data_IF_669738426719
#
_entry.id   IF_669738426719
#
_cell.length_a   1.000
_cell.length_b   1.000
_cell.length_c   1.000
_cell.angle_alpha   90.00
_cell.angle_beta   90.00
_cell.angle_gamma   90.00
#
_symmetry.space_group_name_H-M   'P 1'
#
loop_
_entity.id
_entity.type
_entity.pdbx_description
1 polymer ?
#
# COMPACT_ATOMS: atom_id res chain seq x y z
N UNK A 1 63.32 -37.76 14.18
CA UNK A 1 62.52 -37.42 13.09
C UNK A 1 61.91 -36.34 13.64
N UNK A 2 61.92 -35.14 13.66
CA UNK A 2 61.59 -33.81 14.20
C UNK A 2 60.48 -33.53 13.52
N UNK A 3 59.40 -33.08 14.46
CA UNK A 3 57.47 -32.37 13.93
C UNK A 3 57.96 -31.25 13.42
N UNK A 4 57.44 -31.11 12.35
CA UNK A 4 57.53 -30.21 11.35
C UNK A 4 56.63 -29.05 12.00
N UNK A 5 56.97 -27.45 12.05
CA UNK A 5 56.18 -26.71 12.66
C UNK A 5 55.05 -26.61 12.36
N UNK A 6 53.91 -26.32 12.78
CA UNK A 6 52.28 -26.16 12.62
C UNK A 6 52.39 -24.41 11.83
N UNK A 7 52.20 -24.05 10.58
CA UNK A 7 51.77 -23.13 10.06
C UNK A 7 50.66 -22.38 10.59
N UNK A 8 50.93 -21.22 10.30
CA UNK A 8 49.48 -19.84 11.04
C UNK A 8 48.58 -20.12 10.63
N UNK A 9 48.22 -20.81 11.84
CA UNK A 9 46.46 -20.82 11.76
C UNK A 9 45.63 -19.51 11.59
N UNK A 10 44.71 -19.43 10.21
CA UNK A 10 44.72 -17.96 10.18
C UNK A 10 43.06 -18.12 11.12
N UNK A 11 42.95 -18.02 12.20
CA UNK A 11 42.13 -17.44 13.09
C UNK A 11 41.40 -16.60 12.85
N UNK A 12 40.92 -16.27 11.69
CA UNK A 12 39.64 -15.08 11.35
C UNK A 12 38.65 -14.79 12.86
N UNK A 13 39.35 -13.50 12.98
CA UNK A 13 38.77 -13.47 14.26
C UNK A 13 37.12 -12.91 14.41
N UNK A 14 36.80 -13.61 15.53
CA UNK A 14 35.42 -13.48 15.79
C UNK A 14 34.96 -12.48 16.09
N UNK A 15 35.36 -11.18 16.22
CA UNK A 15 35.14 -9.67 15.80
C UNK A 15 35.10 -9.24 14.50
N UNK A 16 35.77 -10.09 13.40
CA UNK A 16 35.45 -9.79 12.10
C UNK A 16 33.88 -10.21 11.38
N UNK A 17 33.68 -11.63 11.93
CA UNK A 17 32.05 -12.37 11.04
C UNK A 17 31.10 -11.72 11.91
N UNK A 18 31.27 -11.23 13.28
CA UNK A 18 30.26 -10.46 14.57
C UNK A 18 30.12 -9.48 13.53
N UNK A 19 30.45 -8.53 13.00
CA UNK A 19 30.27 -7.13 12.35
C UNK A 19 30.16 -7.45 10.68
N UNK A 20 30.19 -8.24 9.81
CA UNK A 20 30.00 -8.53 8.97
C UNK A 20 28.24 -8.95 8.43
N UNK A 21 27.66 -9.86 9.57
CA UNK A 21 26.72 -9.93 9.24
C UNK A 21 25.35 -9.36 9.47
N UNK A 22 25.70 -7.92 10.18
CA UNK A 22 24.43 -7.19 9.97
C UNK A 22 23.96 -6.30 8.92
N UNK A 23 25.68 -6.10 8.21
CA UNK A 23 26.09 -5.54 6.48
C UNK A 23 25.69 -6.53 5.39
N UNK A 24 25.95 -7.89 6.15
CA UNK A 24 25.37 -9.09 4.76
C UNK A 24 23.45 -8.83 4.80
N UNK A 25 22.89 -8.61 5.56
CA UNK A 25 21.78 -8.44 6.07
C UNK A 25 21.15 -7.06 5.61
N UNK A 26 21.84 -6.11 6.01
CA UNK A 26 21.23 -5.15 5.44
C UNK A 26 21.61 -4.52 4.00
N UNK A 27 22.40 -5.18 3.71
CA UNK A 27 22.55 -5.37 2.18
C UNK A 27 21.49 -5.99 1.01
N UNK A 28 21.52 -7.26 1.76
CA UNK A 28 20.80 -8.22 1.28
C UNK A 28 19.09 -7.78 1.36
N UNK A 29 18.47 -6.97 2.02
CA UNK A 29 17.43 -6.41 2.33
C UNK A 29 17.25 -5.15 1.27
N UNK A 30 18.42 -4.08 1.14
CA UNK A 30 18.38 -3.53 0.25
C UNK A 30 18.39 -3.68 -0.97
N UNK A 31 19.12 -4.36 -1.41
CA UNK A 31 19.77 -4.97 -2.73
C UNK A 31 18.20 -5.79 -3.29
N UNK A 32 17.26 -6.33 -2.14
CA UNK A 32 15.60 -7.47 -2.48
C UNK A 32 14.68 -6.08 -2.99
N UNK A 33 14.53 -5.24 -2.16
CA UNK A 33 14.65 -3.49 -2.04
C UNK A 33 14.49 -2.89 -3.48
N UNK A 34 15.59 -2.74 -3.96
CA UNK A 34 16.40 -1.82 -5.08
C UNK A 34 16.49 -2.71 -6.01
N UNK A 35 16.40 -3.88 -6.23
CA UNK A 35 17.10 -4.81 -7.71
C UNK A 35 15.63 -5.11 -7.51
N UNK A 36 15.47 -4.87 -9.47
CA UNK A 36 14.48 -5.03 -9.94
C UNK A 36 13.14 -6.88 -9.74
N UNK A 37 14.31 -8.01 -9.23
CA UNK A 37 14.66 -9.03 -8.97
C UNK A 37 13.10 -9.67 -8.52
N UNK A 38 12.51 -10.34 -9.68
CA UNK A 38 11.11 -11.14 -8.71
C UNK A 38 11.46 -11.75 -7.84
N UNK A 39 12.31 -12.57 -7.90
CA UNK A 39 13.20 -14.14 -7.37
C UNK A 39 13.00 -13.96 -5.37
N UNK A 40 13.35 -12.14 -5.41
CA UNK A 40 13.63 -11.99 -3.64
C UNK A 40 12.22 -12.02 -2.97
N UNK A 41 11.29 -12.41 -3.45
CA UNK A 41 9.42 -12.01 -2.91
C UNK A 41 9.34 -12.20 -1.45
N UNK A 42 10.27 -12.51 -0.36
CA UNK A 42 10.59 -12.76 1.11
C UNK A 42 10.98 -11.61 1.54
N UNK A 43 12.18 -11.21 0.90
CA UNK A 43 12.25 -9.58 1.25
C UNK A 43 11.86 -8.83 1.59
N UNK A 44 10.60 -8.48 0.85
CA UNK A 44 9.98 -7.79 0.12
C UNK A 44 8.25 -7.91 1.15
N UNK A 45 8.09 -9.25 1.69
CA UNK A 45 7.11 -9.01 2.30
C UNK A 45 6.82 -8.79 3.62
N UNK A 46 7.93 -8.64 3.76
CA UNK A 46 8.27 -7.98 5.11
C UNK A 46 8.14 -5.95 4.79
N UNK A 47 7.49 -4.96 5.46
CA UNK A 47 7.34 -4.10 5.31
C UNK A 47 8.54 -3.17 5.22
N UNK A 48 8.68 -2.09 4.73
CA UNK A 48 10.46 -1.17 4.97
C UNK A 48 10.24 -0.73 6.04
N UNK A 49 8.84 -0.27 6.59
CA UNK A 49 8.44 0.00 7.96
C UNK A 49 8.43 -0.84 9.07
N UNK A 50 8.38 -2.09 8.69
CA UNK A 50 8.64 -3.49 9.82
C UNK A 50 10.07 -3.79 10.05
N UNK A 51 10.66 -3.88 8.75
CA UNK A 51 12.30 -3.27 8.89
C UNK A 51 13.17 -2.30 9.92
N UNK A 52 12.38 -1.02 10.38
CA UNK A 52 12.71 -0.44 11.14
C UNK A 52 12.42 -0.77 12.78
N UNK A 53 11.27 -0.83 13.36
CA UNK A 53 10.70 -1.95 14.20
C UNK A 53 11.86 -3.00 14.65
N UNK A 54 12.48 -3.85 13.65
CA UNK A 54 12.96 -4.80 13.56
C UNK A 54 14.80 -4.52 13.50
N UNK A 55 14.92 -3.35 12.68
CA UNK A 55 16.21 -2.93 13.01
C UNK A 55 16.63 -2.39 13.49
N UNK A 56 16.24 -1.69 14.65
CA UNK A 56 16.66 -1.08 15.77
C UNK A 56 17.72 -2.01 16.74
N UNK A 57 17.16 -2.93 17.27
CA UNK A 57 17.81 -4.26 17.98
C UNK A 57 19.31 -4.44 17.26
N UNK A 58 19.37 -4.61 16.06
CA UNK A 58 20.53 -5.22 15.74
C UNK A 58 21.92 -3.68 15.78
N UNK A 59 21.40 -2.86 15.47
CA UNK A 59 22.02 -1.62 15.48
C UNK A 59 22.96 -1.76 17.21
N UNK A 60 22.48 -2.12 17.99
CA UNK A 60 23.03 -2.17 19.05
C UNK A 60 24.12 -2.92 19.48
N UNK A 61 23.63 -4.19 18.57
CA UNK A 61 24.19 -5.50 18.79
C UNK A 61 25.60 -5.50 18.12
N UNK A 62 26.23 -3.89 17.32
CA UNK A 62 27.63 -4.32 16.73
C UNK A 62 28.31 -3.66 17.44
N UNK A 63 29.61 -4.68 17.32
CA UNK A 63 30.55 -4.53 18.47
C UNK A 63 31.61 -3.00 18.78
N UNK A 64 31.74 -1.89 17.77
CA UNK A 64 32.18 -1.11 17.80
C UNK A 64 31.30 -0.08 17.60
N UNK A 65 32.16 1.35 18.12
CA UNK A 65 31.36 2.73 17.84
C UNK A 65 31.39 2.66 16.50
N UNK A 66 32.62 2.79 16.08
CA UNK A 66 32.27 2.69 14.26
C UNK A 66 32.06 1.99 13.53
N UNK A 67 31.35 0.61 13.77
CA UNK A 67 30.16 -0.36 13.26
C UNK A 67 29.02 0.43 13.38
N UNK A 68 28.57 0.74 14.39
CA UNK A 68 27.35 0.77 15.09
C UNK A 68 27.12 2.12 13.59
N UNK A 69 27.94 3.18 13.95
CA UNK A 69 27.73 4.88 13.60
C UNK A 69 27.61 4.42 12.03
N UNK A 70 27.75 3.11 11.64
CA UNK A 70 27.82 3.05 10.12
C UNK A 70 26.71 2.34 9.46
N UNK A 71 26.37 1.11 10.63
CA UNK A 71 25.28 0.60 10.61
C UNK A 71 23.90 1.38 10.77
N UNK A 72 23.85 2.36 11.40
CA UNK A 72 22.96 3.11 11.63
C UNK A 72 23.03 4.39 10.58
N UNK A 73 23.61 4.87 10.07
CA UNK A 73 23.77 6.13 8.79
C UNK A 73 23.10 4.87 7.57
N UNK A 74 23.63 3.25 7.40
CA UNK A 74 23.14 2.65 6.09
C UNK A 74 21.45 2.34 6.39
N UNK A 75 21.33 1.93 7.72
CA UNK A 75 19.76 2.05 7.82
C UNK A 75 19.24 3.22 7.50
N UNK A 76 19.57 4.51 8.23
CA UNK A 76 18.39 5.64 8.15
C UNK A 76 18.32 5.74 6.67
N UNK A 77 19.93 5.65 5.80
CA UNK A 77 19.66 6.25 4.35
C UNK A 77 18.84 4.87 3.43
N UNK A 78 19.09 3.85 3.75
CA UNK A 78 18.13 2.97 3.26
C UNK A 78 16.29 3.09 3.37
N UNK A 79 16.11 3.26 4.77
CA UNK A 79 15.13 4.24 4.72
C UNK A 79 14.49 4.84 4.53
N UNK A 80 15.20 6.49 3.80
CA UNK A 80 14.94 7.36 3.31
C UNK A 80 14.90 7.32 1.96
N UNK A 81 15.52 6.30 1.52
CA UNK A 81 15.13 6.04 0.14
C UNK A 81 14.20 4.98 -0.08
N UNK A 82 14.21 3.94 0.56
CA UNK A 82 12.89 3.23 0.42
C UNK A 82 11.44 3.42 0.97
N UNK A 83 11.67 4.18 1.78
CA UNK A 83 9.87 4.62 2.13
C UNK A 83 9.88 5.96 1.76
N UNK A 84 8.18 6.41 1.47
CA UNK A 84 7.86 6.83 0.84
C UNK A 84 7.84 8.39 2.77
N UNK A 85 7.66 7.25 3.75
CA UNK A 85 7.21 7.85 5.05
C UNK A 85 8.52 8.81 5.29
N UNK A 86 9.56 8.73 5.46
CA UNK A 86 10.32 10.17 5.99
C UNK A 86 10.07 11.63 5.64
N UNK A 87 9.75 11.63 3.94
CA UNK A 87 9.23 12.69 3.32
C UNK A 87 7.91 12.88 3.90
N UNK A 88 7.03 11.98 4.14
CA UNK A 88 6.05 12.17 4.28
C UNK A 88 5.84 13.13 6.03
N UNK A 89 6.78 12.58 6.65
CA UNK A 89 6.75 13.24 8.22
C UNK A 89 7.38 14.52 8.00
N UNK A 90 8.32 14.67 7.58
CA UNK A 90 9.10 16.06 7.01
C UNK A 90 7.71 16.61 6.68
N UNK A 91 7.14 16.64 5.36
CA UNK A 91 5.71 17.23 4.90
C UNK A 91 4.90 17.47 6.30
N UNK A 92 4.72 17.00 7.17
CA UNK A 92 3.88 17.18 8.26
C UNK A 92 4.02 18.04 8.92
N UNK A 93 5.56 18.61 9.47
CA UNK A 93 5.40 19.83 10.03
C UNK A 93 5.24 21.07 9.03
N UNK A 94 4.66 20.92 7.87
CA UNK A 94 3.84 22.11 7.56
C UNK A 94 2.59 22.12 7.62
N UNK A 95 2.11 23.32 7.55
CA UNK A 95 0.33 22.85 7.52
C UNK A 95 -0.25 22.75 6.49
N UNK A 96 -1.58 21.90 6.92
CA UNK A 96 -2.26 21.53 5.73
C UNK A 96 -2.53 22.29 4.51
N UNK A 97 -2.25 21.79 3.33
CA UNK A 97 -3.17 22.64 1.94
C UNK A 97 -4.46 22.40 2.36
N UNK A 98 -5.10 23.38 1.45
CA UNK A 98 -6.15 24.00 1.15
C UNK A 98 -6.91 22.49 0.68
N UNK A 99 -8.23 22.01 1.19
CA UNK A 99 -8.42 20.98 0.73
C UNK A 99 -9.04 21.00 -0.81
N UNK A 100 -8.70 19.81 -1.28
CA UNK A 100 -8.89 19.94 -2.61
C UNK A 100 -10.13 19.61 -3.04
N UNK A 101 -10.87 19.80 -4.37
CA UNK A 101 -12.30 20.00 -5.03
C UNK A 101 -12.49 18.46 -4.88
N UNK A 102 -11.86 16.90 -4.71
CA UNK A 102 -12.40 15.83 -4.84
C UNK A 102 -11.49 15.35 -3.29
N UNK A 103 -12.01 15.25 -2.34
CA UNK A 103 -11.32 14.19 -1.28
C UNK A 103 -12.04 12.70 -1.94
N UNK A 104 -11.35 12.02 -1.66
CA UNK A 104 -11.19 10.32 -1.83
C UNK A 104 -11.25 9.41 -0.68
N UNK A 105 -12.23 8.74 -0.01
CA UNK A 105 -11.49 7.86 0.94
C UNK A 105 -11.89 6.36 0.37
N UNK A 106 -11.14 5.56 0.92
CA UNK A 106 -10.96 4.43 0.59
C UNK A 106 -10.78 3.67 1.93
N UNK A 107 -11.60 2.34 2.29
CA UNK A 107 -11.63 1.61 3.13
C UNK A 107 -12.29 -0.22 3.29
N UNK A 108 -11.51 -0.55 3.53
CA UNK A 108 -11.74 -2.01 3.55
C UNK A 108 -12.81 -1.93 5.43
N UNK A 109 -14.09 -2.37 5.18
CA UNK A 109 -14.94 -2.73 6.12
C UNK A 109 -15.11 -3.88 7.18
N UNK A 110 -13.75 -4.62 7.21
CA UNK A 110 -13.57 -6.19 8.50
C UNK A 110 -15.01 -6.63 7.83
N UNK A 111 -15.24 -7.20 7.07
CA UNK A 111 -16.43 -8.41 6.78
C UNK A 111 -17.94 -7.65 6.71
N UNK A 112 -17.69 -6.51 6.06
CA UNK A 112 -19.49 -5.47 5.62
C UNK A 112 -19.45 -4.79 7.34
N UNK A 113 -18.87 -4.07 8.03
CA UNK A 113 -19.43 -3.48 9.51
C UNK A 113 -19.45 -1.93 8.50
N UNK A 114 -20.83 -2.11 8.61
CA UNK A 114 -21.57 -0.50 8.48
C UNK A 114 -21.35 0.36 8.91
N UNK A 115 -20.73 0.21 10.23
CA UNK A 115 -20.14 1.25 11.55
C UNK A 115 -18.94 1.90 10.58
N UNK A 116 -17.92 1.07 10.18
CA UNK A 116 -16.56 1.69 9.78
C UNK A 116 -16.83 2.29 7.94
N UNK A 117 -18.21 1.86 7.44
CA UNK A 117 -18.23 2.72 6.10
C UNK A 117 -19.08 3.82 6.23
N UNK A 118 -19.91 4.26 7.30
CA UNK A 118 -21.00 5.16 8.29
C UNK A 118 -19.65 6.23 8.84
N UNK A 119 -18.50 5.87 9.50
CA UNK A 119 -17.45 6.97 10.04
C UNK A 119 -16.44 7.12 8.94
N UNK A 120 -16.75 6.47 7.55
CA UNK A 120 -15.81 7.59 6.94
C UNK A 120 -16.81 8.90 6.54
N UNK A 121 -17.63 9.18 6.62
CA UNK A 121 -18.68 9.89 6.02
C UNK A 121 -18.18 11.31 7.32
N UNK A 122 -17.30 11.10 8.29
CA UNK A 122 -17.00 12.01 9.29
C UNK A 122 -16.18 12.98 8.17
N UNK A 123 -14.93 12.26 7.24
CA UNK A 123 -14.20 12.54 7.09
C UNK A 123 -14.24 13.85 5.92
N UNK A 124 -15.68 13.96 5.78
CA UNK A 124 -16.80 14.71 4.31
C UNK A 124 -15.82 14.35 3.02
N UNK A 125 -16.13 12.69 2.68
CA UNK A 125 -15.57 12.52 1.31
C UNK A 125 -16.41 12.80 0.71
N UNK A 126 -16.39 13.72 -0.93
CA UNK A 126 -16.93 13.17 -1.80
C UNK A 126 -16.91 12.21 -2.67
N UNK A 127 -15.87 10.74 -2.84
CA UNK A 127 -16.21 9.69 -3.20
C UNK A 127 -15.22 8.81 -2.16
N UNK A 128 -15.97 7.60 -1.87
CA UNK A 128 -16.14 6.65 -1.00
C UNK A 128 -15.53 5.32 -1.62
N UNK A 129 -14.42 4.56 -1.67
CA UNK A 129 -14.57 3.27 -2.11
C UNK A 129 -14.34 2.02 -1.12
N UNK A 130 -14.87 1.51 -0.88
CA UNK A 130 -15.37 0.30 -0.12
C UNK A 130 -14.61 -0.97 -0.36
N UNK A 131 -14.44 -1.73 0.12
CA UNK A 131 -13.74 -3.50 0.15
C UNK A 131 -13.93 -3.70 1.17
N UNK A 132 -14.70 -5.53 1.16
CA UNK A 132 -15.41 -6.52 2.46
C UNK A 132 -16.75 -5.23 2.97
N UNK A 133 -17.10 -4.92 1.31
CA UNK A 133 -18.30 -3.88 1.46
C UNK A 133 -19.14 -4.42 2.72
N UNK A 134 -20.26 -3.77 2.59
CA UNK A 134 -21.75 -3.78 3.09
C UNK A 134 -22.21 -4.81 2.17
N UNK A 135 -23.67 -5.35 2.50
CA UNK A 135 -24.06 -5.66 1.62
C UNK A 135 -25.08 -4.85 0.85
N UNK A 136 -25.55 -4.86 -0.08
CA UNK A 136 -26.12 -4.27 -1.14
C UNK A 136 -27.47 -3.02 -0.09
N UNK A 137 -28.28 -3.95 0.52
CA UNK A 137 -29.05 -3.43 1.33
C UNK A 137 -28.70 -2.91 2.54
N UNK A 138 -27.68 -3.36 2.98
CA UNK A 138 -27.34 -2.43 4.09
C UNK A 138 -26.78 -0.97 3.37
N UNK A 139 -25.59 -0.59 2.26
CA UNK A 139 -25.98 0.21 1.50
C UNK A 139 -26.80 1.06 1.26
N UNK A 140 -27.70 0.75 0.70
CA UNK A 140 -28.93 1.25 0.41
C UNK A 140 -29.47 1.63 1.89
N UNK A 141 -29.55 1.07 2.72
CA UNK A 141 -30.13 1.96 4.03
C UNK A 141 -29.49 3.04 4.41
N UNK A 142 -27.94 2.78 4.80
CA UNK A 142 -27.04 4.01 4.69
C UNK A 142 -27.11 5.18 3.90
N UNK A 143 -27.50 4.91 3.05
CA UNK A 143 -27.32 6.20 1.95
C UNK A 143 -28.79 6.48 1.87
N UNK A 144 -29.64 6.02 2.57
CA UNK A 144 -30.83 6.92 3.01
C UNK A 144 -30.75 8.44 4.06
N UNK A 145 -29.54 7.99 4.76
CA UNK A 145 -28.87 8.93 5.47
C UNK A 145 -28.44 9.75 5.08
N UNK A 146 -27.39 9.61 4.15
CA UNK A 146 -26.94 10.82 3.04
C UNK A 146 -27.57 10.82 1.69
N UNK A 147 -28.39 12.26 1.94
CA UNK A 147 -29.05 12.51 0.68
C UNK A 147 -27.69 13.46 -0.35
N UNK A 148 -28.22 12.96 -1.70
CA UNK A 148 -27.29 13.38 -2.48
C UNK A 148 -26.35 12.42 -3.29
N UNK A 149 -26.23 11.47 -2.15
CA UNK A 149 -25.58 10.08 -2.54
C UNK A 149 -25.85 9.26 -3.46
N UNK A 150 -24.98 8.60 -4.11
CA UNK A 150 -25.57 6.92 -5.05
C UNK A 150 -24.14 6.63 -4.77
N UNK A 151 -24.63 5.06 -4.91
CA UNK A 151 -23.85 4.01 -5.57
C UNK A 151 -23.55 3.05 -6.66
N UNK A 152 -22.65 2.00 -6.77
CA UNK A 152 -22.34 1.14 -7.53
C UNK A 152 -21.72 -0.24 -6.17
N UNK A 153 -22.49 -1.18 -6.14
CA UNK A 153 -22.48 -1.94 -4.62
C UNK A 153 -21.99 -3.62 -5.71
N UNK A 154 -21.00 -4.00 -5.78
CA UNK A 154 -20.24 -4.91 -6.16
C UNK A 154 -20.17 -6.33 -5.14
N UNK A 155 -19.93 -7.59 -4.97
CA UNK A 155 -20.01 -8.47 -4.40
C UNK A 155 -18.83 -8.13 -3.05
N UNK A 156 -17.63 -8.03 -3.54
CA UNK A 156 -16.30 -7.44 -2.40
C UNK A 156 -16.37 -5.89 -2.06
N UNK A 157 -16.25 -4.89 -2.73
CA UNK A 157 -16.28 -3.76 -3.46
C UNK A 157 -17.13 -2.60 -3.89
N UNK A 158 -17.02 -1.55 -3.35
CA UNK A 158 -18.41 -0.74 -3.42
C UNK A 158 -17.47 0.84 -3.79
N UNK A 159 -18.43 1.55 -4.75
CA UNK A 159 -18.31 3.00 -4.95
C UNK A 159 -19.38 3.85 -4.70
N UNK A 160 -19.11 4.71 -3.58
CA UNK A 160 -20.21 5.75 -3.60
C UNK A 160 -19.76 6.89 -3.55
N UNK A 161 -20.44 7.61 -3.94
CA UNK A 161 -19.96 9.23 -4.44
C UNK A 161 -20.96 10.52 -4.11
N UNK A 162 -21.13 11.23 -4.10
CA UNK A 162 -22.37 12.61 -3.56
C UNK A 162 -22.57 13.06 -5.05
N UNK A 163 -22.96 12.37 -5.82
CA UNK A 163 -23.98 12.46 -7.34
C UNK A 163 -24.17 11.93 -7.65
N UNK A 164 -24.30 11.05 -9.09
CA UNK A 164 -24.21 9.86 -9.91
C UNK A 164 -23.00 9.07 -10.07
N UNK A 165 -23.14 7.68 -9.89
CA UNK A 165 -22.10 7.02 -10.27
C UNK A 165 -23.16 5.86 -11.08
N UNK A 166 -22.57 5.50 -12.17
CA UNK A 166 -22.71 4.44 -13.42
C UNK A 166 -21.64 3.84 -13.77
N UNK A 167 -22.30 2.21 -13.21
CA UNK A 167 -21.70 1.16 -13.31
C UNK A 167 -21.04 0.78 -14.83
N UNK A 168 -19.79 0.49 -14.94
CA UNK A 168 -19.09 0.06 -16.14
C UNK A 168 -19.28 -1.38 -16.03
N UNK A 169 -20.32 -2.05 -16.56
CA UNK A 169 -20.93 -3.04 -16.89
C UNK A 169 -19.58 -4.05 -18.19
N UNK A 170 -18.44 -4.52 -17.68
CA UNK A 170 -18.01 -5.76 -18.58
C UNK A 170 -18.24 -6.67 -19.27
N UNK A 171 -18.13 -7.69 -19.71
CA UNK A 171 -18.85 -8.71 -20.82
C UNK A 171 -18.64 -9.67 -19.62
N UNK A 172 -17.77 -9.71 -18.47
CA UNK A 172 -17.54 -10.68 -17.12
C UNK A 172 -17.94 -9.81 -15.63
N UNK A 173 -18.49 -10.70 -14.87
CA UNK A 173 -18.92 -10.20 -13.50
C UNK A 173 -17.93 -10.89 -12.74
N UNK A 174 -17.47 -9.43 -12.23
CA UNK A 174 -16.10 -10.29 -10.81
C UNK A 174 -16.33 -9.56 -9.73
N UNK A 175 -16.14 -10.35 -9.01
CA UNK A 175 -16.10 -10.28 -7.39
C UNK A 175 -15.38 -9.32 -6.48
N UNK A 176 -13.78 -9.21 -7.11
CA UNK A 176 -12.89 -8.86 -6.81
C UNK A 176 -12.82 -7.43 -6.88
N UNK A 177 -13.21 -6.59 -7.71
CA UNK A 177 -12.89 -4.83 -8.05
C UNK A 177 -14.50 -4.34 -9.06
N UNK A 178 -15.50 -2.96 -8.32
CA UNK A 178 -16.10 -2.41 -9.30
C UNK A 178 -15.34 -1.35 -9.65
N UNK A 179 -15.87 -1.13 -11.06
CA UNK A 179 -15.70 0.25 -11.94
C UNK A 179 -16.73 0.59 -11.94
N UNK A 180 -16.48 1.72 -11.97
CA UNK A 180 -17.92 2.90 -12.79
C UNK A 180 -17.44 4.50 -12.86
N UNK A 181 -18.33 5.35 -13.81
CA UNK A 181 -17.59 6.88 -14.38
C UNK A 181 -19.10 7.46 -13.28
N UNK A 182 -18.19 8.20 -12.63
CA UNK A 182 -18.60 9.18 -11.73
C UNK A 182 -18.74 10.70 -11.83
N UNK A 183 -20.23 11.22 -11.55
CA UNK A 183 -20.18 12.57 -11.49
C UNK A 183 -20.70 13.29 -10.13
N UNK A 184 -19.67 14.39 -9.80
CA UNK A 184 -20.25 14.72 -8.65
C UNK A 184 -21.43 15.71 -8.63
N UNK A 185 -22.30 15.83 -7.72
CA UNK A 185 -23.12 16.63 -7.84
C UNK A 185 -22.90 18.07 -7.24
N UNK A 186 -21.43 18.94 -7.43
CA UNK A 186 -21.27 20.19 -7.48
C UNK A 186 -20.56 20.70 -8.80
N UNK A 187 -20.76 19.53 -10.24
CA UNK A 187 -20.32 20.06 -11.36
C UNK A 187 -18.46 19.23 -11.40
N UNK A 188 -18.41 19.62 -12.64
CA UNK A 188 -17.07 19.00 -13.12
C UNK A 188 -17.49 18.00 -14.19
N UNK A 189 -16.48 17.51 -15.16
CA UNK A 189 -16.05 16.93 -15.77
C UNK A 189 -16.54 15.10 -15.61
N UNK A 190 -17.28 14.70 -15.78
CA UNK A 190 -17.06 13.23 -15.40
C UNK A 190 -15.88 12.39 -15.38
N UNK A 191 -15.27 11.99 -13.84
CA UNK A 191 -14.32 10.72 -14.09
C UNK A 191 -14.35 9.35 -13.89
N UNK A 192 -13.45 8.52 -14.28
CA UNK A 192 -13.98 7.06 -13.82
C UNK A 192 -13.21 6.83 -13.06
N UNK A 193 -13.64 6.02 -12.09
CA UNK A 193 -12.98 4.94 -10.55
C UNK A 193 -13.53 3.70 -10.72
N UNK A 194 -12.25 3.22 -9.76
CA UNK A 194 -11.98 1.77 -10.07
C UNK A 194 -12.09 1.40 -8.12
N UNK A 195 -12.89 0.40 -7.74
CA UNK A 195 -12.55 -0.01 -6.28
C UNK A 195 -11.95 -1.88 -5.99
N UNK A 196 -10.89 -1.71 -5.69
CA UNK A 196 -10.70 -2.90 -5.78
C UNK A 196 -10.46 -3.77 -4.67
N UNK A 197 -10.27 -4.82 -4.19
CA UNK A 197 -9.56 -5.85 -3.24
C UNK A 197 -9.00 -7.35 -3.97
N UNK A 198 -7.92 -6.98 -4.28
CA UNK A 198 -6.99 -7.97 -4.99
C UNK A 198 -6.85 -9.34 -3.75
N UNK A 199 -6.41 -10.63 -4.29
CA UNK A 199 -6.53 -11.87 -2.99
C UNK A 199 -5.43 -11.33 -1.83
N UNK A 200 -6.23 -11.68 -0.91
CA UNK A 200 -5.36 -11.72 0.16
C UNK A 200 -4.27 -12.46 0.24
N UNK A 201 -3.21 -12.06 1.38
CA UNK A 201 -1.68 -12.41 1.10
C UNK A 201 -1.92 -13.92 2.22
N UNK A 202 -1.24 -15.05 1.84
CA UNK A 202 -0.60 -15.70 2.60
C UNK A 202 -0.01 -15.11 3.80
N UNK A 203 -0.76 -15.75 5.16
CA UNK A 203 0.12 -15.59 6.42
C UNK A 203 0.79 -16.67 6.38
N UNK A 204 2.01 -16.72 6.61
CA UNK A 204 2.89 -17.88 6.82
C UNK A 204 4.74 -17.00 7.90
N UNK A 205 4.75 -17.38 9.30
CA UNK A 205 6.04 -17.18 9.54
C UNK A 205 7.34 -17.80 9.99
N UNK A 206 6.72 -18.99 9.31
CA UNK A 206 7.58 -19.79 9.33
C UNK A 206 9.13 -19.57 8.28
N UNK A 207 9.52 -18.71 8.30
CA UNK A 207 10.45 -17.91 7.24
C UNK A 207 11.54 -18.57 7.24
N UNK A 208 12.04 -19.72 7.85
CA UNK A 208 13.16 -20.24 8.11
C UNK A 208 12.54 -21.55 6.84
N UNK A 209 11.82 -22.17 6.52
CA UNK A 209 11.61 -22.89 5.61
C UNK A 209 10.77 -22.75 4.07
N UNK A 210 12.47 -22.86 3.58
CA UNK A 210 12.45 -22.91 2.05
C UNK A 210 11.09 -22.75 1.46
N UNK A 211 10.19 -23.74 1.66
CA UNK A 211 8.34 -23.98 1.52
C UNK A 211 7.58 -22.81 1.31
N UNK A 212 8.03 -22.11 2.63
CA UNK A 212 7.40 -20.65 2.81
C UNK A 212 7.63 -19.31 1.63
N UNK A 213 9.01 -19.83 1.17
CA UNK A 213 9.84 -18.79 0.39
C UNK A 213 9.01 -19.29 -1.42
N UNK A 214 8.93 -20.05 -1.68
CA UNK A 214 7.81 -20.50 -2.35
C UNK A 214 6.53 -19.84 -2.66
N UNK A 215 5.90 -20.37 -1.89
CA UNK A 215 4.29 -19.96 -1.22
C UNK A 215 3.67 -18.61 -1.48
N UNK A 216 5.46 -17.81 -0.73
CA UNK A 216 4.97 -16.52 -0.86
C UNK A 216 5.31 -15.73 -2.39
N UNK A 217 6.26 -16.47 -3.22
CA UNK A 217 6.20 -15.93 -4.77
C UNK A 217 5.00 -16.62 -5.42
N UNK A 218 4.58 -17.31 -4.91
CA UNK A 218 3.01 -17.95 -6.15
C UNK A 218 2.10 -16.99 -5.09
N UNK A 219 1.78 -16.65 -3.94
CA UNK A 219 0.79 -15.74 -3.78
C UNK A 219 1.21 -14.33 -4.21
N UNK A 220 1.94 -14.37 -4.47
CA UNK A 220 2.43 -12.47 -5.15
C UNK A 220 1.94 -12.62 -6.63
N UNK A 221 2.57 -13.85 -7.09
CA UNK A 221 2.21 -13.81 -8.29
C UNK A 221 0.75 -13.96 -8.87
N UNK A 222 -0.31 -14.60 -8.22
CA UNK A 222 -1.87 -14.35 -7.68
C UNK A 222 -2.20 -13.05 -8.00
N UNK A 223 -1.95 -11.75 -7.23
CA UNK A 223 -1.84 -10.82 -6.92
C UNK A 223 -1.57 -10.03 -8.10
N UNK A 224 -0.28 -10.26 -8.71
CA UNK A 224 0.00 -9.85 -10.30
C UNK A 224 -1.15 -9.96 -10.93
N UNK A 225 -1.46 -11.64 -11.26
CA UNK A 225 -2.33 -11.78 -12.60
C UNK A 225 -3.69 -11.03 -12.31
N UNK A 226 -4.24 -10.77 -11.00
CA UNK A 226 -5.44 -10.01 -10.28
C UNK A 226 -4.99 -9.06 -11.07
N UNK A 227 -4.04 -8.30 -10.62
CA UNK A 227 -3.94 -6.38 -11.20
C UNK A 227 -3.79 -6.38 -12.59
N UNK A 228 -3.43 -7.61 -13.73
CA UNK A 228 -2.68 -7.77 -15.07
C UNK A 228 -4.43 -7.51 -15.66
N UNK A 229 -5.52 -8.73 -14.84
CA UNK A 229 -6.69 -8.85 -15.73
C UNK A 229 -7.64 -7.45 -14.98
N UNK A 230 -7.99 -7.11 -14.26
CA UNK A 230 -8.28 -5.51 -13.71
C UNK A 230 -7.88 -4.73 -15.07
N UNK A 231 -6.47 -3.99 -14.84
CA UNK A 231 -6.33 -3.16 -15.44
C UNK A 231 -6.35 -3.76 -17.17
N UNK A 232 -6.44 -4.79 -17.73
CA UNK A 232 -6.67 -5.04 -19.15
C UNK A 232 -8.56 -4.62 -19.47
N UNK A 233 -8.86 -4.87 -18.21
CA UNK A 233 -10.94 -4.52 -18.49
C UNK A 233 -10.64 -2.64 -18.15
N UNK A 234 -10.25 -2.21 -17.42
CA UNK A 234 -10.26 -1.11 -17.55
C UNK A 234 -9.76 -0.33 -18.86
N UNK A 235 -8.67 -1.07 -19.17
CA UNK A 235 -8.02 -0.70 -20.89
C UNK A 235 -9.05 -0.68 -21.92
N UNK A 236 -10.06 -1.64 -22.08
CA UNK A 236 -10.98 -2.08 -22.67
C UNK A 236 -12.38 -1.05 -22.29
N UNK A 237 -12.88 -0.99 -21.17
CA UNK A 237 -13.68 0.26 -20.82
C UNK A 237 -13.19 1.60 -20.92
N UNK A 238 -12.19 1.63 -21.48
CA UNK A 238 -11.09 2.97 -21.67
C UNK A 238 -9.80 3.59 -20.98
N UNK A 239 -8.61 3.95 -21.57
CA UNK A 239 -7.24 3.83 -21.41
C UNK A 239 -7.27 5.32 -20.09
N UNK A 240 -8.12 6.45 -20.27
CA UNK A 240 -8.09 7.35 -19.68
C UNK A 240 -8.34 7.87 -18.57
N UNK A 241 -8.33 8.51 -17.19
CA UNK A 241 -8.72 9.32 -16.31
C UNK A 241 -9.18 8.40 -15.55
N UNK A 242 -8.37 7.56 -15.22
CA UNK A 242 -8.72 6.16 -14.00
C UNK A 242 -8.00 6.65 -12.67
N UNK A 243 -9.29 6.83 -11.29
CA UNK A 243 -8.71 7.34 -10.26
C UNK A 243 -9.06 5.38 -9.83
N UNK A 244 -7.78 4.59 -8.79
CA UNK A 244 -8.44 3.43 -8.60
C UNK A 244 -7.84 3.49 -7.40
N UNK A 245 -8.42 2.61 -6.08
CA UNK A 245 -7.85 2.68 -4.87
C UNK A 245 -8.60 1.72 -4.14
N UNK A 246 -8.01 1.21 -3.21
CA UNK A 246 -8.67 -0.07 -1.96
C UNK A 246 -7.29 -1.32 -1.65
N UNK A 247 -7.84 -2.02 -1.33
CA UNK A 247 -7.25 -2.72 -0.55
C UNK A 247 -6.48 -3.68 -1.48
N UNK A 248 -5.31 -3.32 -1.97
CA UNK A 248 -4.26 -4.40 -2.78
C UNK A 248 -3.88 -5.52 -2.17
N UNK A 249 -3.80 -5.64 -0.88
CA UNK A 249 -3.10 -6.74 -0.26
C UNK A 249 -1.92 -7.00 -0.45
N UNK A 250 -1.05 -5.73 -0.66
CA UNK A 250 0.29 -5.86 -0.92
C UNK A 250 0.86 -4.34 -0.58
N UNK A 251 2.21 -4.29 0.06
CA UNK A 251 2.79 -2.65 -0.24
C UNK A 251 3.10 -2.54 -1.34
N UNK A 252 3.44 -0.93 -1.88
CA UNK A 252 4.01 -0.89 -3.24
C UNK A 252 5.22 -1.79 -3.48
N UNK A 253 5.12 -2.78 -4.80
CA UNK A 253 5.58 -3.95 -5.34
C UNK A 253 5.74 -3.89 -6.71
N UNK A 254 6.89 -3.33 -7.23
CA UNK A 254 7.63 -3.06 -8.36
C UNK A 254 6.84 -4.22 -9.61
N UNK A 255 7.12 -5.40 -8.95
CA UNK A 255 6.61 -6.74 -9.59
C UNK A 255 5.08 -6.92 -9.97
N UNK A 256 4.39 -6.54 -9.24
CA UNK A 256 3.14 -6.21 -8.84
C UNK A 256 2.27 -5.15 -9.55
N UNK A 257 2.88 -3.89 -9.44
CA UNK A 257 2.77 -2.63 -9.68
C UNK A 257 3.25 -2.24 -11.32
N UNK A 258 3.91 -3.13 -12.07
CA UNK A 258 4.31 -3.33 -13.75
C UNK A 258 2.89 -3.35 -13.91
N UNK A 259 2.26 -3.52 -13.65
CA UNK A 259 0.67 -4.09 -14.21
C UNK A 259 -0.16 -2.82 -14.54
N UNK A 260 0.26 -1.74 -13.86
CA UNK A 260 -0.75 -0.38 -13.43
C UNK A 260 0.12 0.35 -14.48
N UNK A 261 0.98 -0.08 -15.46
CA UNK A 261 1.93 1.15 -16.30
C UNK A 261 0.95 0.94 -17.52
N UNK A 262 0.29 0.47 -17.62
CA UNK A 262 -0.64 1.03 -18.99
C UNK A 262 -1.95 2.08 -18.78
N UNK A 263 -2.14 2.04 -17.44
CA UNK A 263 -3.09 3.31 -16.55
C UNK A 263 -2.74 4.52 -16.70
N UNK A 264 -1.09 4.73 -16.22
CA UNK A 264 -0.60 5.94 -15.69
C UNK A 264 -0.70 6.36 -14.64
N UNK A 265 -0.78 5.64 -13.79
CA UNK A 265 -1.33 6.06 -12.33
C UNK A 265 -0.09 6.18 -11.64
N UNK A 266 -0.36 7.01 -10.12
CA UNK A 266 0.63 7.45 -9.50
C UNK A 266 -0.10 7.59 -8.75
N UNK A 267 0.31 7.10 -7.01
CA UNK A 267 0.41 6.89 -5.86
C UNK A 267 0.27 8.24 -4.76
N UNK A 268 -0.76 8.39 -4.63
CA UNK A 268 -1.35 9.37 -3.85
C UNK A 268 -0.54 9.90 -2.63
N UNK A 269 -0.41 8.56 -1.95
CA UNK A 269 0.77 8.94 -0.50
C UNK A 269 1.99 9.06 -0.90
N UNK A 270 2.60 8.46 -2.16
CA UNK A 270 4.12 8.88 -2.58
C UNK A 270 4.17 10.16 -2.72
N UNK A 271 2.70 10.50 -3.78
CA UNK A 271 3.19 12.08 -4.35
C UNK A 271 2.79 13.36 -3.15
N UNK A 272 1.78 13.12 -1.98
CA UNK A 272 1.75 14.39 -1.36
C UNK A 272 1.28 13.81 0.21
N UNK A 273 1.79 12.41 0.93
CA UNK A 273 1.38 11.80 1.98
C UNK A 273 2.18 12.97 2.84
N UNK A 274 1.61 12.29 4.25
CA UNK A 274 1.80 13.05 5.27
C UNK A 274 1.41 12.04 6.30
N UNK A 275 2.62 12.73 7.18
CA UNK A 275 2.30 11.62 8.80
C UNK A 275 2.85 9.92 8.43
N UNK A 276 1.98 8.91 8.94
CA UNK A 276 2.57 7.89 8.80
C UNK A 276 1.55 6.94 8.13
N UNK A 277 2.03 6.26 6.97
CA UNK A 277 1.18 5.71 5.82
C UNK A 277 0.82 4.42 5.89
N UNK A 278 1.28 3.84 6.69
CA UNK A 278 0.62 2.53 7.38
C UNK A 278 -0.72 1.95 7.38
N UNK A 279 -1.68 1.21 7.04
CA UNK A 279 -3.23 1.02 7.07
C UNK A 279 -3.24 -0.44 7.90
N UNK A 280 -2.43 -0.98 8.00
CA UNK A 280 -2.55 -2.56 8.41
C UNK A 280 -1.87 -3.02 9.52
N UNK A 281 -2.09 -3.70 10.25
CA UNK A 281 -3.15 -3.70 11.46
C UNK A 281 -3.85 -2.37 11.76
N UNK A 282 -4.98 -1.76 12.67
CA UNK A 282 -5.10 -0.27 12.47
C UNK A 282 -4.75 0.48 13.36
N UNK A 283 -4.68 -0.94 14.60
CA UNK A 283 -3.91 -0.42 15.93
C UNK A 283 -2.37 -0.17 15.63
N UNK A 284 -1.75 -0.90 15.16
CA UNK A 284 -0.26 -0.42 15.04
C UNK A 284 0.13 -0.94 13.49
N UNK A 285 -0.27 -0.07 12.57
CA UNK A 285 -0.10 -0.03 10.93
C UNK A 285 1.07 0.20 10.39
N UNK A 286 1.79 -1.48 10.51
CA UNK A 286 2.93 -1.44 10.38
C UNK A 286 2.96 -2.07 8.47
N UNK A 287 1.96 -2.56 7.74
CA UNK A 287 2.02 -2.29 6.52
C UNK A 287 1.20 -1.18 5.39
N UNK A 288 1.20 -0.81 4.55
CA UNK A 288 0.47 -0.12 3.60
C UNK A 288 0.05 -0.47 2.65
N UNK A 289 -1.16 -1.12 2.96
CA UNK A 289 -1.85 -2.07 1.42
C UNK A 289 -2.76 -1.44 0.63
N UNK A 290 -3.90 -0.89 1.75
CA UNK A 290 -4.92 0.14 1.20
C UNK A 290 -3.69 1.53 0.68
N UNK A 291 -4.61 1.78 -0.51
CA UNK A 291 -3.96 2.72 -1.40
C UNK A 291 -5.15 3.38 -2.52
N UNK A 292 -4.38 4.70 -2.74
CA UNK A 292 -5.71 5.80 -3.90
C UNK A 292 -4.35 6.11 -4.77
N UNK A 293 -4.44 5.67 -5.91
CA UNK A 293 -3.81 5.74 -7.41
C UNK A 293 -4.38 6.19 -8.86
N UNK A 294 -3.70 7.96 -8.60
CA UNK A 294 -4.77 8.60 -9.66
C UNK A 294 -3.67 9.38 -10.81
N UNK A 295 -4.52 9.54 -12.01
CA UNK A 295 -3.53 9.58 -13.44
C UNK A 295 -3.12 11.33 -12.90
N UNK A 296 -2.08 11.34 -14.03
CA UNK A 296 -1.31 12.70 -13.98
C UNK A 296 -1.88 14.03 -14.38
N UNK A 297 -3.53 13.87 -14.87
CA UNK A 297 -4.67 15.19 -14.39
C UNK A 297 -5.17 14.86 -13.26
N UNK A 298 -5.01 14.94 -11.99
CA UNK A 298 -5.05 15.06 -10.84
C UNK A 298 -3.83 15.28 -9.85
N UNK A 299 -3.72 16.49 -9.08
CA UNK A 299 -2.45 16.78 -8.79
C UNK A 299 -3.24 16.32 -7.34
N UNK A 300 -2.48 15.75 -6.06
CA UNK A 300 -2.43 15.39 -5.49
C UNK A 300 -2.63 16.38 -3.93
N UNK A 301 -2.93 16.70 -3.64
CA UNK A 301 -2.92 18.35 -2.46
C UNK A 301 -2.35 17.48 -1.00
N UNK A 302 -2.99 16.33 -0.25
CA UNK A 302 -2.40 15.73 0.58
C UNK A 302 -2.93 14.03 0.43
N UNK A 303 -2.20 13.26 1.37
CA UNK A 303 -2.92 12.09 1.27
C UNK A 303 -2.28 11.53 2.99
N UNK A 304 -3.43 11.06 3.74
CA UNK A 304 -2.85 10.69 5.06
C UNK A 304 -3.68 9.62 5.35
N UNK A 305 -3.25 8.72 6.61
CA UNK A 305 -4.36 8.20 7.18
C UNK A 305 -5.07 7.96 8.31
N UNK A 306 -6.11 7.70 8.33
CA UNK A 306 -7.16 7.67 9.55
C UNK A 306 -7.84 6.46 9.75
N UNK A 307 -6.79 6.31 11.32
CA UNK A 307 -7.25 4.97 12.22
C UNK A 307 -8.85 4.86 12.18
N UNK A 308 -9.96 3.99 11.75
CA UNK A 308 -10.69 3.49 12.21
C UNK A 308 -11.33 3.38 13.59
N UNK A 309 -12.38 3.13 14.18
CA UNK A 309 -13.06 2.72 15.43
C UNK A 309 -13.41 0.85 15.45
N UNK A 310 -14.06 0.95 13.65
CA UNK A 310 -14.51 -0.17 13.21
C UNK A 310 -14.47 -1.34 12.49
N UNK A 311 -12.94 -0.87 12.04
CA UNK A 311 -11.98 -1.80 10.76
C UNK A 311 -10.95 -2.16 11.63
N UNK A 312 -10.25 -3.18 10.91
CA UNK A 312 -8.56 -4.00 10.96
C UNK A 312 -7.67 -3.37 10.32
N UNK A 313 -8.65 -2.33 9.07
CA UNK A 313 -7.34 -1.29 8.33
C UNK A 313 -7.77 0.57 8.72
N UNK A 314 -7.07 1.14 8.84
CA UNK A 314 -6.98 2.57 8.67
C UNK A 314 -7.51 2.77 7.03
N UNK A 315 -8.62 3.76 7.55
CA UNK A 315 -8.98 4.79 5.74
C UNK A 315 -7.76 5.39 5.73
N UNK A 316 -8.04 5.01 3.91
CA UNK A 316 -6.50 6.30 3.32
C UNK A 316 -7.58 7.37 2.65
N UNK A 317 -6.86 8.52 3.09
CA UNK A 317 -7.53 10.30 2.70
C UNK A 317 -6.63 10.57 1.45
N UNK A 318 -7.11 11.18 0.55
CA UNK A 318 -6.55 11.97 -0.47
C UNK A 318 -7.60 13.12 -1.28
N UNK A 319 -6.80 14.05 -1.08
CA UNK A 319 -7.23 15.07 -1.45
C UNK A 319 -7.00 15.18 -3.01
N UNK A 320 -7.66 15.42 -4.05
CA UNK A 320 -7.09 15.95 -5.55
C UNK A 320 -7.37 17.24 -5.81
N UNK A 321 -7.48 17.69 -6.48
CA UNK A 321 -7.47 18.64 -8.09
C UNK A 321 -7.36 18.76 -8.79
N UNK A 322 -8.42 18.83 -10.15
CA UNK A 322 -7.60 18.43 -11.59
C UNK A 322 -6.29 19.46 -11.36
N UNK A 323 -5.41 19.04 -12.42
CA UNK A 323 -4.48 19.40 -12.74
C UNK A 323 -5.09 20.84 -14.12
N UNK A 324 -4.63 21.89 -14.18
CA UNK A 324 -5.01 22.77 -15.19
C UNK A 324 -4.20 21.92 -16.72
#
# INVERSE_FOLDING_TARGET
>A
MEPAPSGPSVKLAPRIVGACVPWMWLAGLTLAHVAPWCGLAVARTLPVEAGLVLGTPLLLLAPSRHSRRMCTTAWILGWVVLSPTPVALLRSLTPLPAKGSLRVVTLNCAGGDVRAAEEAFRLQPQLLLLQESPSSTQIRALLRRHPGWTATVGPDASILAQGSVRPFVGPDRHTDFVAAEVRLAGGGQPFRVASLRLTAPLLRLDFWNPAAWRAYAEDRSLRKRDLERIVRQLQAAGSAGWILGGDFNTPPDPCVEGALAPLGLRDAFSSAGRGWGGTGPAEFPLVRIDRILCPEGWRVRAAWTVRSAFSDHRMVVADLEPSP
#
